data_IF_398769980237
#
_entry.id   IF_398769980237
#
_cell.length_a   1.000
_cell.length_b   1.000
_cell.length_c   1.000
_cell.angle_alpha   90.00
_cell.angle_beta   90.00
_cell.angle_gamma   90.00
#
_symmetry.space_group_name_H-M   'P 1'
#
loop_
_entity.id
_entity.type
_entity.pdbx_description
1 polymer ?
#
# COMPACT_ATOMS: atom_id res chain seq x y z
N UNK A 1 -29.41 8.32 -14.40
CA UNK A 1 -29.53 7.76 -15.50
C UNK A 1 -28.30 7.28 -15.89
N UNK A 2 -28.97 5.32 -16.74
CA UNK A 2 -27.86 4.55 -16.81
C UNK A 2 -26.42 4.90 -17.53
N UNK A 3 -25.58 4.74 -17.03
CA UNK A 3 -24.24 4.88 -17.79
C UNK A 3 -23.75 3.47 -17.98
N UNK A 4 -22.52 3.40 -18.79
CA UNK A 4 -21.44 2.38 -18.69
C UNK A 4 -20.66 2.32 -17.87
N UNK A 5 -20.59 1.39 -16.99
CA UNK A 5 -19.59 1.14 -15.91
C UNK A 5 -18.38 0.00 -16.15
N UNK A 6 -17.23 0.01 -16.15
CA UNK A 6 -16.37 -0.65 -16.13
C UNK A 6 -15.94 -1.39 -14.70
N UNK A 7 -15.92 -2.32 -14.36
CA UNK A 7 -15.81 -2.71 -12.44
C UNK A 7 -14.46 -3.66 -13.01
N UNK A 8 -13.46 -3.22 -12.31
CA UNK A 8 -12.01 -4.49 -12.26
C UNK A 8 -12.54 -5.08 -11.44
N UNK A 9 -12.90 -6.43 -11.72
CA UNK A 9 -12.77 -7.96 -11.51
C UNK A 9 -11.88 -8.73 -11.36
N UNK A 10 -11.68 -8.35 -9.88
CA UNK A 10 -10.31 -9.24 -9.32
C UNK A 10 -10.67 -10.74 -9.12
N UNK A 11 -11.65 -11.09 -9.32
CA UNK A 11 -12.03 -12.52 -9.18
C UNK A 11 -12.29 -12.97 -7.42
N UNK A 12 -12.39 -11.56 -6.53
CA UNK A 12 -12.40 -11.72 -5.29
C UNK A 12 -14.17 -11.36 -5.29
N UNK A 13 -14.97 -12.01 -3.98
CA UNK A 13 -16.33 -11.41 -3.37
C UNK A 13 -16.38 -9.92 -3.30
N UNK A 14 -15.63 -9.21 -2.97
CA UNK A 14 -16.15 -7.39 -3.26
C UNK A 14 -16.19 -7.14 -4.39
N UNK A 15 -15.54 -7.21 -5.17
CA UNK A 15 -15.36 -7.00 -6.86
C UNK A 15 -16.82 -7.77 -7.75
N UNK A 16 -16.95 -8.83 -7.56
CA UNK A 16 -18.04 -9.55 -7.82
C UNK A 16 -19.65 -8.66 -7.28
N UNK A 17 -20.00 -8.67 -6.08
CA UNK A 17 -20.58 -7.64 -5.35
C UNK A 17 -20.78 -6.14 -5.75
N UNK A 18 -19.82 -5.65 -6.27
CA UNK A 18 -19.41 -4.24 -6.99
C UNK A 18 -20.20 -4.52 -8.11
N UNK A 19 -19.82 -4.92 -8.73
CA UNK A 19 -20.96 -5.14 -10.20
C UNK A 19 -22.37 -5.79 -10.00
N UNK A 20 -22.55 -6.73 -9.01
CA UNK A 20 -23.83 -7.06 -9.56
C UNK A 20 -25.00 -5.74 -8.44
N UNK A 21 -24.38 -4.95 -7.75
CA UNK A 21 -25.01 -3.78 -7.51
C UNK A 21 -25.55 -2.47 -8.26
N UNK A 22 -24.01 -2.86 -9.57
CA UNK A 22 -24.11 -1.90 -10.61
C UNK A 22 -25.11 -2.02 -11.36
N UNK A 23 -24.99 -3.57 -11.69
CA UNK A 23 -26.74 -4.03 -12.82
C UNK A 23 -27.61 -3.82 -12.00
N UNK A 24 -27.74 -4.01 -10.40
CA UNK A 24 -28.94 -3.56 -9.99
C UNK A 24 -29.58 -2.31 -9.82
N UNK A 25 -28.49 -1.55 -10.23
CA UNK A 25 -28.70 -0.13 -10.14
C UNK A 25 -29.56 0.26 -11.89
N UNK A 26 -29.29 -0.54 -12.86
CA UNK A 26 -29.55 -0.83 -13.84
C UNK A 26 -28.79 0.22 -14.80
N UNK A 27 -27.34 -0.07 -14.40
CA UNK A 27 -26.39 0.66 -15.14
C UNK A 27 -25.41 -0.49 -16.19
N UNK A 28 -25.04 -0.49 -17.62
CA UNK A 28 -24.33 -1.15 -18.67
C UNK A 28 -22.98 -1.58 -17.71
N UNK A 29 -22.93 -2.82 -17.07
CA UNK A 29 -21.59 -3.36 -16.51
C UNK A 29 -20.23 -3.98 -17.37
N UNK A 30 -19.63 -3.94 -17.65
CA UNK A 30 -18.25 -4.22 -18.26
C UNK A 30 -17.27 -4.66 -17.01
N UNK A 31 -16.95 -6.26 -16.79
CA UNK A 31 -15.56 -6.48 -16.10
C UNK A 31 -14.53 -6.27 -16.89
N UNK A 32 -13.82 -5.79 -15.85
CA UNK A 32 -12.00 -5.87 -16.58
C UNK A 32 -10.85 -6.49 -15.44
N UNK A 33 -10.79 -7.31 -15.67
CA UNK A 33 -9.68 -8.03 -15.52
C UNK A 33 -8.34 -7.83 -15.47
N UNK A 34 -7.29 -7.26 -15.03
CA UNK A 34 -6.23 -6.46 -14.88
C UNK A 34 -5.04 -7.59 -14.31
N UNK A 35 -4.44 -8.39 -15.10
CA UNK A 35 -2.81 -8.89 -14.67
C UNK A 35 -1.60 -7.58 -14.49
N UNK A 36 -0.93 -7.29 -13.13
CA UNK A 36 0.05 -6.53 -13.07
C UNK A 36 1.37 -7.03 -12.54
N UNK A 37 1.28 -8.58 -13.01
CA UNK A 37 2.42 -9.42 -13.11
C UNK A 37 2.51 -10.85 -14.01
N UNK A 38 3.60 -10.95 -14.96
CA UNK A 38 3.54 -12.01 -15.62
C UNK A 38 3.83 -12.96 -14.50
N UNK A 39 3.35 -13.99 -15.03
CA UNK A 39 4.11 -15.62 -13.98
C UNK A 39 5.26 -15.89 -14.36
N UNK A 40 5.98 -16.18 -12.96
CA UNK A 40 7.27 -16.31 -13.07
C UNK A 40 7.49 -18.22 -13.22
N UNK A 41 8.37 -18.61 -13.19
CA UNK A 41 8.54 -20.05 -14.26
C UNK A 41 8.65 -21.18 -12.27
N UNK A 42 8.18 -20.03 -11.27
CA UNK A 42 8.00 -20.48 -9.94
C UNK A 42 6.72 -21.49 -9.62
N UNK A 43 5.73 -21.08 -10.90
CA UNK A 43 4.12 -21.97 -10.42
C UNK A 43 3.69 -21.28 -9.31
N UNK A 44 3.72 -20.16 -8.54
CA UNK A 44 2.81 -19.56 -8.01
C UNK A 44 1.29 -18.68 -8.91
N UNK A 45 0.73 -19.67 -9.31
CA UNK A 45 -0.36 -19.64 -10.54
C UNK A 45 -1.66 -19.08 -9.89
N UNK A 46 -1.58 -17.82 -8.41
CA UNK A 46 -2.84 -16.82 -8.39
C UNK A 46 -3.97 -16.10 -9.50
N UNK A 47 -2.63 -15.95 -10.29
CA UNK A 47 -3.68 -15.19 -11.36
C UNK A 47 -4.33 -16.07 -12.11
N UNK A 48 -4.09 -17.68 -13.00
CA UNK A 48 -4.79 -18.10 -13.20
C UNK A 48 -5.89 -18.45 -12.39
N UNK A 49 -5.90 -18.66 -11.67
CA UNK A 49 -7.00 -18.92 -10.73
C UNK A 49 -7.99 -17.31 -9.97
N UNK A 50 -7.66 -16.35 -9.98
CA UNK A 50 -8.07 -15.12 -9.95
C UNK A 50 -9.24 -14.73 -11.41
N UNK A 51 -8.32 -14.99 -12.50
CA UNK A 51 -8.71 -15.17 -13.85
C UNK A 51 -10.11 -15.99 -14.25
N UNK A 52 -10.16 -16.69 -13.88
CA UNK A 52 -10.90 -18.21 -13.95
C UNK A 52 -12.02 -17.92 -13.07
N UNK A 53 -11.67 -17.44 -11.78
CA UNK A 53 -12.78 -16.95 -11.05
C UNK A 53 -13.62 -15.90 -11.30
N UNK A 54 -13.00 -14.60 -12.17
CA UNK A 54 -13.19 -13.63 -12.79
C UNK A 54 -14.19 -13.77 -14.12
N UNK A 55 -13.87 -14.55 -14.76
CA UNK A 55 -14.91 -15.27 -15.68
C UNK A 55 -16.56 -15.77 -15.39
N UNK A 56 -16.04 -16.72 -14.22
CA UNK A 56 -17.35 -17.72 -13.65
C UNK A 56 -18.16 -16.63 -13.04
N UNK A 57 -18.12 -15.29 -12.70
CA UNK A 57 -18.49 -14.21 -12.33
C UNK A 57 -19.08 -13.59 -13.31
N UNK A 58 -18.40 -12.94 -14.12
CA UNK A 58 -18.56 -12.06 -15.27
C UNK A 58 -20.14 -13.19 -16.28
N UNK A 59 -19.63 -14.90 -16.52
CA UNK A 59 -20.72 -15.49 -16.87
C UNK A 59 -22.01 -15.48 -16.13
N UNK A 60 -22.25 -15.47 -14.49
CA UNK A 60 -23.45 -15.81 -13.86
C UNK A 60 -23.62 -13.98 -13.70
N UNK A 61 -23.60 -12.71 -13.75
CA UNK A 61 -23.63 -12.05 -14.19
C UNK A 61 -24.19 -11.67 -15.72
N UNK A 62 -23.86 -12.36 -16.58
CA UNK A 62 -24.37 -11.79 -17.80
C UNK A 62 -23.78 -10.70 -18.09
N UNK A 63 -22.04 -10.81 -17.63
CA UNK A 63 -21.87 -9.09 -18.68
C UNK A 63 -20.61 -9.24 -19.15
N UNK A 64 -20.08 -8.45 -19.94
CA UNK A 64 -18.75 -9.07 -20.87
C UNK A 64 -17.78 -8.48 -19.83
N UNK A 65 -16.30 -9.47 -20.17
CA UNK A 65 -15.43 -9.44 -19.42
C UNK A 65 -14.07 -8.97 -20.36
N UNK A 66 -13.35 -8.01 -20.26
CA UNK A 66 -12.40 -7.87 -20.62
C UNK A 66 -11.31 -8.17 -19.52
N UNK A 67 -9.77 -8.44 -20.67
CA UNK A 67 -8.37 -8.47 -19.85
C UNK A 67 -7.17 -7.42 -20.79
N UNK A 68 -6.33 -7.47 -19.70
CA UNK A 68 -6.05 -6.52 -19.72
C UNK A 68 -4.18 -6.89 -19.06
N UNK A 69 -3.15 -6.62 -19.75
CA UNK A 69 -2.00 -6.89 -18.77
C UNK A 69 -1.94 -4.83 -18.61
N UNK A 70 -1.37 -4.75 -17.51
CA UNK A 70 -0.67 -3.62 -16.85
C UNK A 70 0.90 -4.12 -16.08
N UNK A 71 1.67 -5.26 -16.39
CA UNK A 71 2.70 -5.81 -15.89
C UNK A 71 3.74 -4.75 -16.29
N UNK A 72 4.10 -4.28 -17.22
CA UNK A 72 5.05 -3.13 -17.69
C UNK A 72 4.77 -1.95 -17.11
N UNK A 73 4.16 -1.64 -17.09
CA UNK A 73 3.57 -0.50 -16.28
C UNK A 73 3.29 -0.16 -14.46
N UNK A 74 2.99 -1.61 -14.27
CA UNK A 74 3.44 -2.08 -13.02
C UNK A 74 4.89 -2.00 -12.51
N UNK A 75 5.81 -2.49 -13.06
CA UNK A 75 7.53 -3.29 -13.33
C UNK A 75 7.68 -1.56 -13.05
N UNK A 76 7.77 -0.98 -14.22
CA UNK A 76 8.35 0.75 -13.71
C UNK A 76 8.12 1.69 -13.19
N UNK A 77 6.48 1.72 -12.71
CA UNK A 77 6.07 2.99 -12.14
C UNK A 77 5.77 2.26 -10.47
N UNK A 78 5.80 0.96 -9.97
CA UNK A 78 5.91 0.79 -8.75
C UNK A 78 6.46 -0.05 -8.07
N UNK A 79 7.07 -1.45 -8.90
CA UNK A 79 8.02 -2.06 -8.45
C UNK A 79 9.40 -1.72 -8.62
N UNK A 80 9.99 -0.57 -9.44
CA UNK A 80 11.01 -0.16 -9.27
C UNK A 80 11.21 1.09 -8.30
N UNK A 81 10.47 1.59 -7.50
CA UNK A 81 10.56 2.49 -7.00
C UNK A 81 10.20 1.39 -5.51
N UNK A 82 9.25 0.81 -5.50
CA UNK A 82 9.44 -0.49 -4.33
C UNK A 82 10.91 -1.00 -3.91
N UNK A 83 11.30 -1.36 -4.72
CA UNK A 83 12.83 -1.66 -5.10
C UNK A 83 13.89 -0.67 -4.41
N UNK A 84 13.68 0.41 -4.94
CA UNK A 84 14.65 1.32 -4.93
C UNK A 84 14.77 2.21 -3.60
N UNK A 85 13.53 1.75 -3.15
CA UNK A 85 12.84 2.19 -1.01
C UNK A 85 13.79 1.39 -0.43
N UNK A 86 13.44 -0.27 -1.16
CA UNK A 86 14.20 -0.54 -0.10
C UNK A 86 15.67 -1.03 0.07
N UNK A 87 16.37 -0.71 -1.03
CA UNK A 87 17.63 -0.86 -1.27
C UNK A 87 18.14 0.60 -0.48
N UNK A 88 17.59 1.49 -0.53
CA UNK A 88 17.76 2.40 0.50
C UNK A 88 17.07 2.74 2.18
N UNK A 89 17.36 1.52 2.27
CA UNK A 89 16.97 1.35 3.73
C UNK A 89 15.09 1.53 4.46
N UNK A 90 14.45 2.28 3.54
CA UNK A 90 13.12 2.87 3.69
C UNK A 90 11.99 1.52 3.80
N UNK A 91 10.80 1.89 4.10
CA UNK A 91 9.73 0.78 4.21
C UNK A 91 8.76 1.24 3.02
N UNK A 92 8.64 0.92 1.98
CA UNK A 92 7.66 1.69 0.87
C UNK A 92 6.19 0.36 1.41
N UNK A 93 5.16 1.54 0.62
CA UNK A 93 3.68 0.48 0.84
C UNK A 93 3.53 0.41 -0.93
N UNK A 94 3.71 -0.48 -1.74
CA UNK A 94 3.08 -0.41 -2.97
C UNK A 94 1.62 -0.48 -3.11
N UNK A 95 1.23 -0.73 -2.23
CA UNK A 95 -0.29 -0.54 -2.59
C UNK A 95 -1.06 0.65 -2.85
N UNK A 96 -0.49 1.56 -2.02
CA UNK A 96 -0.98 3.00 -2.31
C UNK A 96 0.05 3.84 -3.91
N UNK A 97 1.03 2.82 -4.52
CA UNK A 97 1.74 3.61 -5.72
C UNK A 97 0.66 2.81 -6.73
N UNK A 98 -0.01 1.46 -6.33
CA UNK A 98 -0.69 0.51 -7.14
C UNK A 98 -1.93 1.22 -7.47
N UNK A 99 -2.66 2.06 -6.50
CA UNK A 99 -3.89 2.59 -6.61
C UNK A 99 -3.76 3.77 -7.55
N UNK A 100 -2.53 4.65 -7.11
CA UNK A 100 -2.34 5.88 -7.96
C UNK A 100 -2.16 5.57 -9.50
N UNK A 101 -0.86 4.80 -9.56
CA UNK A 101 -0.50 4.63 -10.82
C UNK A 101 -1.26 3.55 -11.51
N UNK A 102 -2.03 3.22 -11.72
CA UNK A 102 -2.05 1.40 -12.45
C UNK A 102 -3.94 1.44 -11.71
N UNK A 103 -4.02 0.89 -10.70
CA UNK A 103 -5.64 1.02 -10.94
C UNK A 103 -6.38 2.65 -11.03
N UNK A 104 -6.05 3.73 -10.69
CA UNK A 104 -7.00 4.78 -11.23
C UNK A 104 -6.14 5.94 -12.11
N UNK A 105 -5.18 5.27 -12.14
CA UNK A 105 -3.91 5.61 -13.49
C UNK A 105 -4.30 5.28 -14.88
N UNK A 106 -3.50 3.93 -15.28
CA UNK A 106 -3.47 3.43 -16.66
C UNK A 106 -4.83 2.70 -16.81
N UNK A 107 -5.60 2.21 -16.00
CA UNK A 107 -6.53 1.09 -15.70
C UNK A 107 -7.70 1.90 -15.85
N UNK A 108 -7.71 3.10 -15.20
CA UNK A 108 -8.55 4.25 -15.51
C UNK A 108 -8.76 4.57 -16.69
N UNK A 109 -7.92 5.29 -17.67
CA UNK A 109 -7.63 5.36 -19.20
C UNK A 109 -8.44 4.28 -20.27
N UNK A 110 -8.00 2.52 -19.72
CA UNK A 110 -8.48 2.08 -20.69
C UNK A 110 -9.59 1.76 -20.33
N UNK A 111 -10.05 1.84 -19.00
CA UNK A 111 -11.97 1.84 -19.30
C UNK A 111 -12.34 2.88 -19.86
N UNK A 112 -12.22 4.40 -20.28
CA UNK A 112 -12.34 5.00 -20.83
C UNK A 112 -12.10 4.67 -22.41
N UNK A 113 -11.32 4.33 -22.88
CA UNK A 113 -11.11 3.58 -24.01
C UNK A 113 -12.24 2.81 -24.69
N UNK A 114 -12.67 1.32 -23.67
CA UNK A 114 -13.56 0.68 -23.37
C UNK A 114 -14.93 1.18 -23.23
N UNK A 115 -15.25 2.79 -23.71
CA UNK A 115 -16.19 3.24 -23.68
C UNK A 115 -16.93 3.85 -22.13
N UNK A 116 -16.13 3.46 -21.15
CA UNK A 116 -17.09 3.49 -19.57
C UNK A 116 -16.58 5.24 -19.51
N UNK A 117 -17.86 5.18 -18.80
CA UNK A 117 -18.24 6.72 -18.30
C UNK A 117 -17.04 6.93 -16.81
N UNK A 118 -17.60 5.61 -16.60
CA UNK A 118 -16.85 5.15 -14.47
C UNK A 118 -16.36 4.29 -14.75
N UNK A 119 -15.15 3.94 -13.69
CA UNK A 119 -14.68 2.84 -13.38
C UNK A 119 -14.95 2.67 -12.18
N UNK A 120 -15.41 1.56 -11.55
CA UNK A 120 -15.29 1.01 -10.25
C UNK A 120 -15.15 -0.20 -9.71
N UNK A 121 -15.10 -0.54 -8.61
CA UNK A 121 -14.10 -1.14 -7.55
C UNK A 121 -14.60 -1.85 -6.43
N UNK A 122 -14.18 -2.84 -6.01
CA UNK A 122 -14.61 -3.53 -4.39
C UNK A 122 -14.64 -2.62 -3.77
N UNK A 123 -13.10 -1.70 -3.46
CA UNK A 123 -12.87 -0.94 -2.58
C UNK A 123 -14.17 -0.52 -1.08
N UNK A 124 -13.38 -0.32 -0.14
CA UNK A 124 -14.50 0.17 0.94
C UNK A 124 -13.89 1.28 1.34
N UNK A 125 -14.96 2.01 0.73
CA UNK A 125 -14.78 3.84 0.60
C UNK A 125 -15.90 4.47 -0.45
N UNK A 126 -15.85 5.57 0.03
CA UNK A 126 -16.88 6.43 -0.32
C UNK A 126 -16.65 7.45 -1.28
N UNK A 127 -16.88 7.99 -2.31
CA UNK A 127 -17.09 9.00 -2.92
C UNK A 127 -18.07 9.70 -3.28
N UNK A 128 -18.06 11.40 -2.91
CA UNK A 128 -18.88 11.71 -3.00
C UNK A 128 -18.49 13.44 -3.60
N UNK A 129 -19.51 13.95 -4.43
CA UNK A 129 -19.42 15.84 -5.16
C UNK A 129 -20.10 16.75 -3.75
N UNK A 130 -19.19 17.43 -3.27
CA UNK A 130 -20.24 18.32 -1.87
C UNK A 130 -19.05 19.75 -2.19
N UNK A 131 -19.64 20.84 -1.98
CA UNK A 131 -18.77 21.96 -2.05
C UNK A 131 -18.16 22.18 -3.75
N UNK A 132 -18.29 21.82 -4.76
CA UNK A 132 -17.95 22.16 -5.72
C UNK A 132 -16.80 20.99 -6.28
N UNK A 133 -16.08 19.83 -4.94
CA UNK A 133 -15.06 19.01 -4.84
C UNK A 133 -15.37 17.56 -4.38
N UNK A 134 -14.37 16.82 -4.96
CA UNK A 134 -15.14 15.53 -5.31
C UNK A 134 -14.18 15.29 -3.27
N UNK A 135 -14.81 14.27 -2.89
CA UNK A 135 -14.15 14.54 -1.05
C UNK A 135 -14.01 12.57 -1.44
N UNK A 136 -13.01 12.07 -0.86
CA UNK A 136 -12.72 10.31 -0.16
C UNK A 136 -13.68 10.65 1.21
N UNK A 137 -14.25 9.46 1.45
CA UNK A 137 -14.98 9.19 2.63
C UNK A 137 -14.50 7.64 3.23
N UNK A 138 -14.21 7.82 4.42
CA UNK A 138 -14.01 6.84 5.26
C UNK A 138 -15.64 6.10 5.12
N UNK A 139 -14.76 4.03 4.43
CA UNK A 139 -16.05 3.17 4.97
C UNK A 139 -17.03 3.34 5.80
N UNK A 140 -18.33 2.88 5.52
CA UNK A 140 -19.26 2.39 7.14
C UNK A 140 -18.63 1.68 7.67
N UNK A 141 -18.24 0.07 7.27
CA UNK A 141 -17.11 -0.46 7.85
C UNK A 141 -15.64 -0.04 8.17
N UNK A 142 -15.70 0.69 9.21
CA UNK A 142 -14.32 0.88 9.62
C UNK A 142 -13.30 -0.31 9.84
N UNK A 143 -14.29 -1.36 10.00
CA UNK A 143 -12.51 -2.39 10.29
C UNK A 143 -12.50 -2.68 8.40
N UNK A 144 -12.55 -2.42 7.41
CA UNK A 144 -12.35 -2.94 6.36
C UNK A 144 -12.34 -1.83 5.38
N UNK A 145 -12.35 0.02 5.90
CA UNK A 145 -11.96 0.67 5.41
C UNK A 145 -10.83 0.92 4.48
N UNK A 146 -10.45 1.49 3.39
CA UNK A 146 -9.01 1.46 2.19
C UNK A 146 -8.88 2.87 2.06
N UNK A 147 -9.59 4.11 2.83
CA UNK A 147 -9.14 5.16 2.53
C UNK A 147 -7.60 5.43 2.63
N UNK A 148 -7.09 4.79 3.51
CA UNK A 148 -5.49 4.87 3.68
C UNK A 148 -4.50 4.57 2.35
N UNK A 149 -5.30 3.62 1.51
CA UNK A 149 -4.73 3.03 0.32
C UNK A 149 -4.97 4.22 -0.67
N UNK A 150 -5.88 5.14 -0.65
CA UNK A 150 -6.80 5.47 -1.90
C UNK A 150 -6.27 7.01 -1.65
N UNK A 151 -5.70 7.65 -0.58
CA UNK A 151 -5.12 8.99 -0.39
C UNK A 151 -3.94 9.75 -1.61
N UNK A 152 -3.39 9.19 -2.08
CA UNK A 152 -2.58 9.49 -2.89
C UNK A 152 -3.36 9.20 -4.70
N UNK A 153 -4.50 9.23 -4.42
CA UNK A 153 -5.32 9.42 -5.73
C UNK A 153 -5.86 10.49 -6.31
N UNK A 154 -5.47 11.55 -7.43
CA UNK A 154 -5.73 12.67 -7.51
C UNK A 154 -7.37 12.74 -7.38
N UNK A 155 -8.08 13.84 -6.51
CA UNK A 155 -9.73 14.14 -7.27
C UNK A 155 -9.96 13.87 -8.50
N UNK A 156 -9.47 14.53 -9.45
CA UNK A 156 -9.98 14.31 -11.02
C UNK A 156 -9.91 12.85 -11.26
N UNK A 157 -8.87 11.73 -10.34
CA UNK A 157 -9.54 10.26 -10.69
C UNK A 157 -10.81 9.89 -10.22
N UNK A 158 -10.61 10.54 -9.08
CA UNK A 158 -11.75 9.81 -8.38
C UNK A 158 -13.24 10.57 -8.70
N UNK A 159 -12.87 11.83 -9.47
CA UNK A 159 -14.42 12.25 -10.21
C UNK A 159 -14.82 10.94 -11.17
N UNK A 160 -14.15 9.90 -11.76
CA UNK A 160 -14.45 9.41 -12.46
C UNK A 160 -14.67 7.77 -11.62
N UNK A 161 -14.65 7.36 -10.40
CA UNK A 161 -14.42 6.42 -9.99
C UNK A 161 -15.46 5.96 -9.07
N UNK A 162 -15.98 5.21 -8.75
CA UNK A 162 -17.17 4.12 -7.69
C UNK A 162 -16.54 3.33 -6.89
N UNK A 163 -17.23 3.31 -5.89
CA UNK A 163 -16.89 2.76 -4.92
C UNK A 163 -18.26 1.84 -4.27
N UNK A 164 -19.42 0.95 -5.17
CA UNK A 164 -20.07 0.58 -4.80
C UNK A 164 -20.57 0.02 -3.19
N UNK A 165 -19.04 -0.16 -2.56
CA UNK A 165 -18.85 -1.66 -1.52
C UNK A 165 -19.58 -0.25 -0.12
N UNK A 166 -19.00 0.75 -0.39
CA UNK A 166 -18.96 2.36 0.61
C UNK A 166 -19.77 2.21 1.89
N UNK A 167 -21.11 2.00 1.85
CA UNK A 167 -22.28 1.99 2.83
C UNK A 167 -22.40 0.58 3.45
N UNK A 168 -21.76 -0.57 3.17
CA UNK A 168 -21.91 -2.06 3.29
C UNK A 168 -20.88 -2.46 4.26
N UNK A 169 -21.47 -3.39 5.46
CA UNK A 169 -20.29 -3.89 6.03
C UNK A 169 -19.84 -5.15 5.14
N UNK A 170 -18.85 -5.80 5.40
CA UNK A 170 -18.38 -7.13 4.66
C UNK A 170 -18.85 -8.62 5.29
N UNK A 171 -19.76 -8.16 6.50
CA UNK A 171 -21.18 -9.50 6.10
C UNK A 171 -22.43 -9.41 5.26
N UNK A 172 -22.48 -7.96 5.24
CA UNK A 172 -23.94 -7.58 4.20
C UNK A 172 -23.52 -8.02 2.80
N UNK A 173 -21.89 -7.86 2.61
CA UNK A 173 -21.56 -8.24 0.87
C UNK A 173 -21.31 -9.59 0.75
N UNK A 174 -20.68 -10.12 2.07
CA UNK A 174 -20.94 -12.04 1.57
C UNK A 174 -22.40 -12.08 1.54
N UNK A 175 -23.40 -11.63 2.53
CA UNK A 175 -24.56 -12.10 2.46
C UNK A 175 -25.26 -11.81 0.78
N UNK A 176 -24.85 -10.55 0.55
CA UNK A 176 -25.33 -10.20 -1.08
C UNK A 176 -24.85 -11.30 -2.00
N UNK A 177 -23.83 -11.65 -2.01
CA UNK A 177 -22.86 -12.37 -2.60
C UNK A 177 -23.41 -14.27 -2.34
N UNK A 178 -23.84 -14.63 -1.53
CA UNK A 178 -24.34 -16.00 -1.32
C UNK A 178 -26.35 -15.83 -1.91
N UNK A 179 -26.81 -15.12 -1.62
CA UNK A 179 -28.34 -14.91 -2.22
C UNK A 179 -27.96 -14.73 -3.70
N UNK A 180 -26.60 -13.86 -4.41
CA UNK A 180 -26.78 -13.76 -5.76
C UNK A 180 -26.21 -15.10 -6.55
N UNK A 181 -26.03 -16.05 -5.45
CA UNK A 181 -25.71 -17.76 -6.21
C UNK A 181 -24.05 -17.07 -6.77
N UNK A 182 -23.31 -15.97 -6.42
CA UNK A 182 -22.02 -15.53 -6.77
C UNK A 182 -20.96 -16.98 -6.40
N UNK A 183 -20.13 -17.49 -7.62
CA UNK A 183 -19.24 -18.41 -7.26
C UNK A 183 -18.16 -18.20 -6.41
N UNK A 184 -18.29 -16.67 -6.07
CA UNK A 184 -17.20 -16.47 -5.13
C UNK A 184 -17.04 -16.12 -3.65
N UNK A 185 -18.39 -16.67 -3.12
CA UNK A 185 -19.25 -16.05 -2.22
C UNK A 185 -17.99 -17.07 -0.89
N UNK A 186 -18.14 -17.89 -0.85
CA UNK A 186 -17.22 -18.24 0.20
C UNK A 186 -15.52 -18.22 0.06
N UNK A 187 -14.86 -17.47 -1.28
CA UNK A 187 -13.65 -17.47 -1.33
C UNK A 187 -12.74 -16.52 -0.33
N UNK A 188 -11.87 -17.01 0.22
CA UNK A 188 -11.27 -15.91 0.95
C UNK A 188 -10.77 -14.72 1.09
N UNK A 189 -10.86 -13.70 1.70
CA UNK A 189 -10.65 -12.38 1.57
C UNK A 189 -8.73 -12.29 0.82
N UNK A 190 -8.58 -11.54 -0.71
CA UNK A 190 -6.85 -11.43 -0.90
C UNK A 190 -5.96 -10.89 0.64
N UNK A 191 -5.07 -11.85 0.86
CA UNK A 191 -3.96 -11.49 1.71
C UNK A 191 -2.42 -11.19 1.38
N UNK A 192 -1.80 -10.22 1.76
CA UNK A 192 -0.76 -9.93 1.48
C UNK A 192 -0.82 -8.62 0.08
N UNK A 193 0.95 -8.69 -0.21
CA UNK A 193 1.01 -7.38 -1.20
C UNK A 193 0.40 -7.79 -2.34
N UNK A 194 -0.28 -6.74 -3.02
CA UNK A 194 -0.88 -7.41 -4.30
C UNK A 194 -0.33 -7.92 -5.84
N UNK A 195 0.96 -7.98 -5.28
CA UNK A 195 1.70 -8.61 -6.55
C UNK A 195 2.84 -10.10 -6.46
N UNK A 196 2.90 -9.94 -4.96
CA UNK A 196 3.87 -11.17 -3.84
C UNK A 196 2.81 -12.10 -3.43
N UNK A 197 1.05 -11.47 -3.13
CA UNK A 197 0.86 -12.73 -3.49
C UNK A 197 0.76 -13.64 -1.47
N UNK A 198 0.96 -14.50 -1.46
CA UNK A 198 1.45 -15.07 -0.38
C UNK A 198 2.66 -15.89 -0.17
N UNK A 199 3.68 -15.38 -1.03
CA UNK A 199 4.79 -15.74 -0.71
C UNK A 199 5.81 -14.85 0.39
N UNK A 200 7.22 -16.18 0.92
CA UNK A 200 7.22 -15.13 1.93
C UNK A 200 8.46 -14.34 1.32
N UNK A 201 7.92 -13.01 1.95
CA UNK A 201 8.43 -11.69 1.52
C UNK A 201 10.08 -11.21 1.67
N UNK A 202 10.59 -12.24 2.32
CA UNK A 202 11.83 -12.05 2.45
C UNK A 202 13.07 -12.76 1.55
N UNK A 203 11.92 -14.35 0.64
CA UNK A 203 12.79 -14.87 -0.05
C UNK A 203 12.22 -14.41 -1.36
N UNK A 204 11.18 -13.20 -1.76
CA UNK A 204 10.68 -13.02 -2.74
C UNK A 204 11.70 -11.51 -3.33
N UNK A 205 11.80 -10.28 -2.06
CA UNK A 205 12.62 -9.50 -2.10
C UNK A 205 14.39 -9.77 -2.53
N UNK A 206 14.90 -10.95 -1.91
CA UNK A 206 16.08 -11.84 -2.03
C UNK A 206 16.34 -11.68 -3.45
N UNK A 207 15.52 -12.22 -4.12
CA UNK A 207 15.18 -12.38 -5.81
C UNK A 207 16.59 -11.23 -6.26
N UNK A 208 15.64 -9.56 -5.74
CA UNK A 208 16.27 -8.57 -6.33
C UNK A 208 17.12 -8.18 -6.02
N UNK A 209 16.88 -8.17 -4.50
CA UNK A 209 18.31 -7.26 -3.40
C UNK A 209 19.40 -8.32 -3.28
N UNK A 210 20.70 -8.38 -3.85
CA UNK A 210 21.50 -9.17 -3.11
C UNK A 210 21.81 -8.90 -1.13
N UNK A 211 21.35 -9.90 -0.55
CA UNK A 211 21.99 -9.78 0.96
C UNK A 211 23.44 -9.15 1.24
N UNK A 212 23.17 -8.09 1.99
CA UNK A 212 24.50 -7.44 2.72
C UNK A 212 24.20 -7.45 3.91
N UNK A 213 25.54 -8.63 4.69
CA UNK A 213 25.28 -8.86 6.51
C UNK A 213 25.93 -7.65 7.25
N UNK A 214 25.67 -7.37 8.31
CA UNK A 214 26.19 -6.59 8.54
C UNK A 214 25.77 -7.05 10.63
N UNK A 215 26.40 -6.06 11.18
CA UNK A 215 25.99 -6.04 12.98
C UNK A 215 24.74 -5.73 13.48
N UNK A 216 24.57 -6.43 13.88
CA UNK A 216 22.93 -6.16 15.09
C UNK A 216 23.37 -5.19 16.05
N UNK A 217 23.54 -4.61 16.37
CA UNK A 217 24.11 -3.75 17.66
C UNK A 217 23.04 -2.76 18.78
N UNK A 218 22.87 -2.71 20.14
CA UNK A 218 22.52 -1.77 20.42
C UNK A 218 22.89 -0.20 20.40
N UNK A 219 22.16 0.97 21.00
CA UNK A 219 22.25 2.36 20.79
C UNK A 219 23.97 2.43 21.37
N UNK A 220 24.27 1.75 21.79
CA UNK A 220 25.82 2.18 22.64
C UNK A 220 26.81 1.30 22.26
N UNK A 221 26.42 0.63 20.75
CA UNK A 221 27.47 -0.19 20.16
C UNK A 221 27.93 -1.32 20.20
N UNK A 222 27.46 -2.07 21.11
CA UNK A 222 27.56 -3.52 21.92
C UNK A 222 26.61 -4.55 20.74
N UNK A 223 27.85 -5.36 20.48
CA UNK A 223 26.99 -6.20 19.23
C UNK A 223 26.26 -7.19 19.88
N UNK A 224 25.26 -7.20 19.21
CA UNK A 224 24.48 -8.89 19.63
C UNK A 224 24.32 -9.46 18.69
N UNK A 225 24.95 -9.61 17.53
CA UNK A 225 24.55 -10.34 16.00
C UNK A 225 25.02 -10.13 14.96
N UNK A 226 24.23 -10.63 14.20
CA UNK A 226 24.28 -10.39 12.14
C UNK A 226 22.81 -10.70 11.80
N UNK A 227 22.79 -9.55 10.80
CA UNK A 227 21.80 -9.16 10.04
C UNK A 227 22.05 -9.59 8.48
N UNK A 228 21.10 -10.44 7.54
CA UNK A 228 21.60 -10.56 6.41
C UNK A 228 21.53 -9.68 5.46
N UNK A 229 20.69 -8.16 5.71
CA UNK A 229 20.50 -6.66 5.13
C UNK A 229 19.62 -6.20 5.66
N UNK A 230 19.70 -4.81 6.04
CA UNK A 230 19.21 -4.00 6.09
C UNK A 230 17.74 -3.75 5.66
N UNK A 231 17.51 -3.84 4.22
CA UNK A 231 16.03 -3.84 3.40
C UNK A 231 15.57 -4.79 3.95
N UNK A 232 15.99 -6.13 4.67
CA UNK A 232 14.96 -7.42 5.07
C UNK A 232 14.26 -6.90 6.50
N UNK A 233 14.65 -5.74 6.95
CA UNK A 233 14.15 -5.12 8.09
C UNK A 233 13.39 -4.07 7.88
N UNK A 234 12.68 -3.44 9.33
CA UNK A 234 11.58 -2.28 9.32
C UNK A 234 11.57 -2.06 10.95
N UNK A 235 11.71 -0.49 11.04
CA UNK A 235 11.40 -0.27 12.11
C UNK A 235 10.01 -0.66 13.22
N UNK A 236 10.54 -1.36 14.60
CA UNK A 236 9.28 -1.68 15.34
C UNK A 236 9.85 -3.47 15.06
N UNK A 237 10.02 -3.99 13.72
CA UNK A 237 9.89 -5.41 13.67
C UNK A 237 10.83 -5.98 14.66
N UNK A 238 10.28 -7.09 15.37
CA UNK A 238 10.77 -8.18 16.48
C UNK A 238 10.77 -9.78 15.72
N UNK A 239 10.22 -9.66 15.08
CA UNK A 239 10.73 -11.60 14.29
C UNK A 239 12.30 -11.94 13.62
N UNK A 240 12.38 -12.62 13.72
CA UNK A 240 13.52 -13.15 12.84
C UNK A 240 14.67 -12.08 12.97
N UNK A 241 14.66 -11.21 14.29
CA UNK A 241 16.28 -10.32 14.67
C UNK A 241 17.66 -11.78 14.81
N UNK A 242 17.02 -13.25 15.37
CA UNK A 242 18.06 -14.15 15.87
C UNK A 242 18.59 -13.21 16.88
N UNK A 243 18.34 -12.60 17.62
CA UNK A 243 18.98 -12.27 18.98
C UNK A 243 17.97 -13.00 20.26
N UNK A 244 19.09 -13.37 20.98
CA UNK A 244 18.03 -14.39 22.25
C UNK A 244 18.42 -13.36 23.77
N UNK A 245 17.37 -14.30 24.21
CA UNK A 245 18.26 -13.90 25.87
C UNK A 245 20.02 -13.33 25.86
N UNK A 246 20.29 -12.74 26.55
CA UNK A 246 21.57 -12.23 27.01
C UNK A 246 21.88 -12.29 28.23
N UNK A 247 23.03 -12.44 29.14
CA UNK A 247 23.39 -12.10 30.18
C UNK A 247 23.53 -10.52 30.40
N UNK A 248 22.86 -10.13 31.81
CA UNK A 248 23.04 -8.60 31.77
C UNK A 248 22.43 -7.28 31.03
N UNK A 249 21.20 -8.30 30.21
CA UNK A 249 19.97 -7.67 30.08
C UNK A 249 18.66 -8.27 30.30
N UNK A 250 17.58 -7.34 30.27
CA UNK A 250 16.23 -8.30 30.79
C UNK A 250 15.80 -9.14 29.85
N UNK A 251 14.81 -10.03 30.77
CA UNK A 251 14.10 -10.78 29.55
C UNK A 251 12.97 -10.07 29.04
N UNK A 252 13.37 -9.56 28.21
CA UNK A 252 12.26 -8.04 27.24
C UNK A 252 12.45 -8.90 25.80
N UNK A 253 11.87 -8.41 24.92
CA UNK A 253 11.75 -8.80 23.42
C UNK A 253 12.49 -7.47 22.46
N UNK A 254 13.58 -7.93 21.55
CA UNK A 254 14.28 -6.99 21.08
C UNK A 254 13.93 -6.64 19.92
N UNK A 255 13.65 -5.10 19.63
CA UNK A 255 12.83 -4.47 18.13
C UNK A 255 13.85 -3.70 17.34
N UNK A 256 13.33 -3.84 16.23
CA UNK A 256 14.65 -2.56 15.22
C UNK A 256 14.10 -1.66 15.88
N UNK A 257 15.10 -0.86 16.18
CA UNK A 257 15.06 0.98 16.00
C UNK A 257 15.25 1.96 15.35
N UNK A 258 16.74 1.36 14.60
CA UNK A 258 17.40 2.34 13.53
C UNK A 258 18.03 1.48 12.80
N UNK A 259 18.06 2.16 11.06
CA UNK A 259 19.10 1.06 10.39
C UNK A 259 20.16 2.29 10.00
N UNK A 260 21.21 2.15 10.55
CA UNK A 260 22.14 2.87 9.84
C UNK A 260 23.14 2.86 8.41
N UNK A 261 22.86 3.18 7.72
CA UNK A 261 23.43 2.81 6.40
C UNK A 261 24.11 3.30 6.20
N UNK A 262 25.27 4.12 6.19
CA UNK A 262 26.80 3.88 6.59
C UNK A 262 27.29 3.18 7.42
N UNK A 263 27.00 2.71 8.32
CA UNK A 263 28.24 1.53 8.82
C UNK A 263 26.95 0.09 8.47
N UNK A 264 26.33 -0.08 7.53
CA UNK A 264 25.57 -1.10 7.41
C UNK A 264 25.33 -2.01 8.43
N UNK A 265 24.44 -0.96 9.70
CA UNK A 265 24.55 -1.65 11.27
C UNK A 265 23.10 -1.85 11.62
N UNK A 266 22.32 -2.83 12.48
CA UNK A 266 21.07 -2.65 12.50
C UNK A 266 20.78 -2.46 13.78
N UNK A 267 20.49 -1.23 14.56
CA UNK A 267 20.14 -0.90 15.59
C UNK A 267 19.12 -1.72 16.18
N UNK A 268 18.84 -2.04 17.41
CA UNK A 268 17.66 -2.67 18.64
C UNK A 268 17.95 -2.33 19.48
N UNK A 269 16.85 -2.51 20.50
CA UNK A 269 16.43 -2.19 21.57
C UNK A 269 14.91 -3.41 22.15
N UNK A 270 15.28 -3.04 23.60
CA UNK A 270 14.66 -3.42 24.39
C UNK A 270 13.74 -3.34 24.98
N UNK A 271 12.01 -3.98 24.93
CA UNK A 271 10.90 -3.13 25.13
C UNK A 271 10.02 -2.56 24.54
N UNK A 272 8.60 -2.31 24.06
CA UNK A 272 7.68 -2.41 23.20
C UNK A 272 7.65 -0.62 23.42
N UNK A 273 7.64 0.19 24.38
CA UNK A 273 8.05 1.17 24.52
C UNK A 273 9.03 2.65 24.66
N UNK A 274 10.00 1.27 24.04
CA UNK A 274 11.22 2.11 24.19
C UNK A 274 11.55 3.63 23.55
N UNK A 275 12.03 4.77 24.01
CA UNK A 275 11.52 6.22 23.55
C UNK A 275 12.57 6.01 22.19
N UNK A 276 13.51 5.33 21.51
CA UNK A 276 13.78 5.43 20.00
C UNK A 276 12.87 4.79 19.36
N UNK A 277 11.74 3.89 19.44
CA UNK A 277 10.61 3.39 19.01
C UNK A 277 9.41 4.70 19.11
N UNK A 278 9.25 5.56 19.56
CA UNK A 278 8.56 6.44 19.57
C UNK A 278 8.48 7.59 18.95
N UNK A 279 7.87 7.90 17.82
CA UNK A 279 7.93 9.04 17.16
C UNK A 279 7.33 9.90 17.49
N UNK A 280 8.16 11.30 18.40
CA UNK A 280 7.15 12.58 18.90
C UNK A 280 7.20 13.76 16.86
N UNK A 281 7.43 13.37 16.37
CA UNK A 281 7.42 14.24 15.06
C UNK A 281 8.32 13.61 13.69
N UNK A 282 7.60 14.28 12.79
CA UNK A 282 8.00 13.30 11.43
C UNK A 282 7.50 14.42 10.15
N UNK A 283 8.28 14.25 8.98
CA UNK A 283 8.04 15.21 7.72
C UNK A 283 7.40 14.12 6.89
N UNK A 284 6.50 14.57 6.07
CA UNK A 284 5.60 14.30 4.81
C UNK A 284 5.90 14.76 4.33
N UNK A 285 6.59 14.20 2.61
CA UNK A 285 6.44 14.97 1.34
C UNK A 285 5.71 13.92 -0.08
N UNK A 286 6.42 14.28 -1.47
CA UNK A 286 5.49 13.42 -2.37
C UNK A 286 3.29 13.81 -2.04
N UNK A 287 3.37 15.03 -1.40
CA UNK A 287 1.64 15.67 -1.06
C UNK A 287 1.14 15.42 -1.88
N UNK A 288 -0.50 14.39 -1.78
CA UNK A 288 -1.33 14.66 -2.94
C UNK A 288 -2.63 15.03 -1.47
N UNK A 289 -3.81 16.60 -2.11
CA UNK A 289 -3.92 17.08 -1.62
C UNK A 289 -5.59 16.76 -1.95
N UNK A 290 -6.58 16.29 -1.55
CA UNK A 290 -7.81 16.17 -2.02
C UNK A 290 -8.38 17.07 -1.86
N UNK A 291 -8.14 18.06 -0.66
CA UNK A 291 -8.70 19.20 0.09
C UNK A 291 -7.59 20.25 0.60
N UNK A 292 -7.29 20.86 -0.48
CA UNK A 292 -6.08 22.03 0.19
C UNK A 292 -6.23 22.13 1.39
N UNK A 293 -5.40 22.52 2.05
CA UNK A 293 -5.52 23.32 3.14
C UNK A 293 -6.08 25.25 3.33
N UNK A 294 -6.61 25.67 4.18
CA UNK A 294 -6.58 26.81 3.81
C UNK A 294 -5.83 27.63 4.41
N UNK A 295 -4.44 27.04 5.20
CA UNK A 295 -3.72 27.75 5.69
C UNK A 295 -2.34 27.33 5.68
N UNK A 296 -1.31 27.50 6.40
CA UNK A 296 -0.07 26.93 6.72
C UNK A 296 -0.34 26.05 8.23
N UNK A 297 -1.17 25.89 8.55
CA UNK A 297 -1.30 25.17 10.05
C UNK A 297 -2.52 24.15 10.18
N UNK A 298 -2.97 23.22 9.78
CA UNK A 298 -3.93 22.55 10.35
C UNK A 298 -4.04 21.55 11.69
N UNK A 299 -5.35 21.60 12.07
CA UNK A 299 -5.28 20.13 13.53
C UNK A 299 -6.26 18.95 13.10
N UNK A 300 -5.52 17.83 12.51
CA UNK A 300 -6.15 16.82 12.33
C UNK A 300 -6.22 15.67 12.63
N UNK A 301 -6.28 14.45 12.08
CA UNK A 301 -5.78 12.89 12.77
C UNK A 301 -5.15 12.71 11.55
N UNK A 302 -4.63 12.02 11.77
CA UNK A 302 -3.20 10.99 11.02
C UNK A 302 -2.76 9.92 10.99
N UNK A 303 -3.36 8.65 10.08
CA UNK A 303 -2.92 7.75 9.92
C UNK A 303 -1.44 7.29 9.17
N UNK A 304 -0.88 6.10 9.88
CA UNK A 304 0.46 6.19 9.61
C UNK A 304 0.56 4.64 9.02
N UNK A 305 -0.70 3.59 9.10
CA UNK A 305 -0.39 2.37 9.19
C UNK A 305 -2.07 2.01 8.35
N UNK A 306 -2.72 1.28 8.00
CA UNK A 306 -3.59 0.11 7.60
C UNK A 306 -3.97 0.06 8.87
N UNK A 307 -5.72 0.25 8.95
CA UNK A 307 -6.01 -0.39 10.35
C UNK A 307 -5.64 0.36 11.64
N UNK A 308 -4.69 0.99 11.69
CA UNK A 308 -4.13 1.74 12.58
C UNK A 308 -5.57 3.02 13.08
N UNK A 309 -5.70 3.02 14.65
CA UNK A 309 -6.64 4.37 14.82
C UNK A 309 -5.63 5.81 14.24
N UNK A 310 -6.77 7.15 13.86
CA UNK A 310 -6.34 7.79 13.70
C UNK A 310 -5.46 8.56 15.63
N UNK A 311 -4.50 9.64 14.94
CA UNK A 311 -3.58 9.85 16.15
C UNK A 311 -4.15 11.50 15.78
N UNK A 312 -5.15 12.28 16.48
CA UNK A 312 -4.69 14.00 16.79
C UNK A 312 -3.25 14.49 16.66
N UNK A 313 -3.22 15.02 15.49
CA UNK A 313 -1.78 15.81 14.86
C UNK A 313 -2.25 17.34 14.78
N UNK A 314 -1.05 18.09 14.84
CA UNK A 314 -1.19 19.29 14.01
C UNK A 314 -0.04 18.88 13.14
N UNK A 315 -0.40 19.87 11.94
CA UNK A 315 0.30 19.94 10.56
C UNK A 315 0.67 21.06 10.62
N UNK A 316 1.96 21.60 10.16
CA UNK A 316 2.52 22.75 9.79
C UNK A 316 3.24 22.19 8.37
N UNK A 317 2.33 23.12 7.77
CA UNK A 317 2.20 22.96 5.91
C UNK A 317 3.40 24.17 5.31
N UNK A 318 4.30 23.76 4.38
CA UNK A 318 5.02 24.32 3.56
C UNK A 318 4.59 23.71 1.92
N UNK A 319 5.16 24.67 0.72
CA UNK A 319 4.75 24.40 0.05
C UNK A 319 5.30 22.68 -0.70
N UNK A 320 6.25 22.23 -0.44
CA UNK A 320 6.60 20.76 -0.48
C UNK A 320 6.34 19.71 0.31
N UNK A 321 6.22 20.16 1.98
CA UNK A 321 6.84 19.44 2.87
C UNK A 321 5.52 19.77 3.74
N UNK A 322 5.30 18.72 4.63
CA UNK A 322 4.75 18.91 5.73
C UNK A 322 4.92 18.29 7.48
N UNK A 323 5.06 19.37 8.03
CA UNK A 323 5.73 18.77 9.15
C UNK A 323 4.36 18.53 10.52
N UNK A 324 4.36 17.10 11.25
CA UNK A 324 3.53 16.21 11.60
C UNK A 324 3.86 15.88 13.01
N UNK A 325 3.58 16.83 13.87
CA UNK A 325 3.54 16.81 15.26
C UNK A 325 2.29 16.34 16.09
N UNK A 326 2.08 14.83 16.34
CA UNK A 326 1.26 13.97 16.79
C UNK A 326 1.13 14.67 18.22
N UNK A 327 0.01 14.57 18.84
CA UNK A 327 -0.69 14.78 20.33
C UNK A 327 -0.20 13.83 20.93
N UNK A 328 0.61 12.29 20.48
CA UNK A 328 0.89 11.20 21.68
C UNK A 328 1.54 10.56 20.70
N UNK A 329 2.96 9.99 20.82
CA UNK A 329 3.82 9.52 20.07
C UNK A 329 3.47 8.47 19.34
N UNK A 330 4.11 7.98 18.38
CA UNK A 330 3.53 7.26 17.51
C UNK A 330 4.44 6.11 17.68
N UNK A 331 4.06 4.95 17.54
CA UNK A 331 5.16 3.66 18.04
C UNK A 331 5.61 3.10 16.11
N UNK A 332 7.08 3.05 16.59
CA UNK A 332 7.80 2.47 15.11
C UNK A 332 7.22 2.96 14.07
N UNK A 333 7.23 4.54 13.58
CA UNK A 333 6.84 5.06 11.86
C UNK A 333 8.55 4.63 11.35
N UNK A 334 8.21 4.17 10.22
CA UNK A 334 8.85 3.85 9.25
C UNK A 334 9.15 5.30 8.25
N UNK A 335 10.20 5.67 7.76
CA UNK A 335 10.45 6.14 6.75
C UNK A 335 10.08 5.29 5.11
N UNK A 336 9.19 5.91 4.14
CA UNK A 336 8.91 5.52 3.05
C UNK A 336 7.55 4.69 3.51
N UNK A 337 7.15 4.42 4.71
CA UNK A 337 5.68 4.52 4.88
C UNK A 337 5.02 6.00 4.81
N UNK A 338 3.61 5.87 4.45
CA UNK A 338 2.62 6.87 3.97
C UNK A 338 1.91 7.45 5.37
N UNK A 339 1.99 8.71 5.31
CA UNK A 339 0.75 9.31 6.51
C UNK A 339 -0.49 9.75 5.50
N UNK A 340 -1.44 9.47 5.97
CA UNK A 340 -2.84 9.57 5.42
C UNK A 340 -3.66 11.02 6.66
N UNK A 341 -4.27 12.11 6.03
CA UNK A 341 -4.70 13.22 6.80
C UNK A 341 -5.94 13.17 6.87
N UNK A 342 -6.97 13.10 7.96
CA UNK A 342 -8.30 12.87 8.04
C UNK A 342 -8.82 14.07 8.89
N UNK A 343 -9.91 15.06 8.55
CA UNK A 343 -10.94 15.55 9.11
C UNK A 343 -12.25 14.34 9.44
N UNK A 344 -12.58 14.09 10.38
CA UNK A 344 -13.40 12.91 10.85
C UNK A 344 -13.48 11.82 10.05
N UNK A 345 -14.55 11.43 9.30
CA UNK A 345 -15.17 10.62 8.15
C UNK A 345 -14.15 11.59 6.67
N UNK A 346 -13.47 12.37 6.57
CA UNK A 346 -12.82 12.84 5.24
C UNK A 346 -11.30 12.37 5.22
N UNK A 347 -11.05 12.32 4.18
CA UNK A 347 -9.57 11.80 3.88
C UNK A 347 -9.31 13.14 2.87
N UNK A 348 -8.26 13.55 3.64
CA UNK A 348 -7.98 15.51 3.44
C UNK A 348 -7.03 14.85 1.87
N UNK A 349 -6.32 14.02 2.02
CA UNK A 349 -4.73 13.57 1.35
C UNK A 349 -3.86 13.06 2.49
N UNK A 350 -2.71 12.85 1.61
CA UNK A 350 -1.51 12.60 2.32
C UNK A 350 -0.42 12.58 1.80
N UNK A 351 1.06 11.92 2.08
CA UNK A 351 2.03 11.80 1.47
C UNK A 351 3.06 10.82 2.05
N UNK A 352 4.04 10.48 1.28
CA UNK A 352 5.33 9.85 2.12
C UNK A 352 6.00 10.18 3.31
N UNK A 353 6.37 9.48 4.34
CA UNK A 353 7.34 10.15 5.55
C UNK A 353 8.78 9.70 5.01
N UNK A 354 9.30 10.88 5.06
CA UNK A 354 10.55 11.01 4.49
C UNK A 354 11.84 11.10 5.66
N UNK A 355 10.92 11.55 7.17
CA UNK A 355 11.76 11.73 8.31
C UNK A 355 10.92 11.59 9.75
N UNK A 356 11.70 11.11 10.62
CA UNK A 356 10.83 11.06 11.74
C UNK A 356 12.44 11.17 12.92
N UNK A 357 11.80 12.20 14.25
CA UNK A 357 11.99 12.70 15.07
C UNK A 357 11.53 11.52 16.13
N UNK A 358 12.20 11.02 16.72
CA UNK A 358 12.19 9.78 18.24
C UNK A 358 11.79 10.75 19.35
N UNK A 359 11.53 10.05 20.46
CA UNK A 359 11.48 11.21 22.25
C UNK A 359 12.64 10.93 22.90
N UNK A 360 13.44 10.27 21.97
CA UNK A 360 14.86 10.05 22.56
C UNK A 360 15.83 10.93 21.92
N UNK A 361 15.35 11.91 20.66
CA UNK A 361 16.08 13.20 20.07
C UNK A 361 15.88 14.32 20.56
N UNK A 362 16.62 15.28 20.67
CA UNK A 362 16.37 16.91 21.11
C UNK A 362 15.34 17.54 19.82
N UNK A 363 14.89 18.19 20.46
CA UNK A 363 14.35 19.12 19.47
C UNK A 363 14.35 18.94 17.61
N UNK A 364 15.32 19.67 17.83
CA UNK A 364 16.16 19.78 16.56
C UNK A 364 16.72 19.07 15.77
N UNK A 365 16.59 17.76 16.18
CA UNK A 365 17.13 16.59 15.51
C UNK A 365 16.37 15.52 14.49
N UNK A 366 15.75 16.59 13.59
CA UNK A 366 15.01 15.00 12.40
C UNK A 366 16.12 14.66 11.50
N UNK A 367 16.01 13.27 11.80
CA UNK A 367 16.79 12.20 10.83
C UNK A 367 15.90 12.58 9.68
N UNK A 368 16.57 13.64 9.02
CA UNK A 368 16.34 13.30 7.55
C UNK A 368 17.00 12.25 6.93
N UNK A 369 17.07 11.50 6.30
CA UNK A 369 17.88 10.31 5.91
C UNK A 369 17.63 11.26 3.89
N UNK A 370 18.41 12.50 4.62
CA UNK A 370 18.79 13.24 3.16
C UNK A 370 19.40 12.27 1.91
N UNK A 371 18.81 11.27 1.44
CA UNK A 371 19.51 10.99 -0.05
C UNK A 371 18.57 11.42 -1.03
N UNK A 372 19.18 11.55 -2.01
CA UNK A 372 18.77 12.30 -2.93
C UNK A 372 17.97 10.46 -3.96
N UNK A 373 16.73 10.05 -4.50
CA UNK A 373 16.40 9.01 -4.84
C UNK A 373 17.90 8.59 -5.25
N UNK A 374 17.71 7.54 -5.55
CA UNK A 374 19.32 6.55 -6.30
C UNK A 374 18.46 6.53 -8.23
N UNK A 375 19.85 7.01 -8.84
CA UNK A 375 19.32 6.73 -9.89
C UNK A 375 18.53 5.83 -10.06
N UNK A 376 17.70 5.44 -10.88
CA UNK A 376 16.77 3.91 -11.14
C UNK A 376 18.13 3.07 -11.27
N UNK A 377 17.48 1.85 -10.51
CA UNK A 377 18.83 0.99 -10.90
C UNK A 377 18.08 0.30 -12.31
N UNK A 378 18.99 -0.08 -13.11
CA UNK A 378 19.05 -0.72 -14.91
C UNK A 378 18.75 -1.85 -13.79
N UNK A 379 17.46 -2.66 -14.18
CA UNK A 379 16.89 -3.60 -13.85
C UNK A 379 17.86 -5.39 -14.80
N UNK A 380 18.28 -5.44 -14.33
CA UNK A 380 19.12 -6.41 -15.08
C UNK A 380 18.08 -7.72 -15.57
N UNK A 381 18.30 -7.55 -17.04
CA UNK A 381 17.81 -8.59 -17.77
C UNK A 381 18.07 -10.00 -17.89
N UNK A 382 17.61 -10.52 -16.80
CA UNK A 382 18.15 -12.45 -16.45
C UNK A 382 16.69 -12.54 -17.26
N UNK A 383 16.68 -12.72 -18.76
CA UNK A 383 16.27 -13.22 -19.81
C UNK A 383 17.54 -14.82 -19.93
N UNK A 384 17.45 -15.67 -19.59
CA UNK A 384 18.39 -16.34 -20.33
C UNK A 384 18.00 -16.85 -21.70
N UNK A 385 19.00 -16.62 -22.64
CA UNK A 385 19.20 -16.49 -24.22
C UNK A 385 18.95 -18.14 -24.42
N UNK A 386 17.52 -18.19 -24.90
CA UNK A 386 17.07 -19.17 -25.98
C UNK A 386 17.92 -19.40 -26.51
N UNK A 387 18.58 -20.04 -27.17
CA UNK A 387 19.41 -21.09 -28.43
C UNK A 387 18.18 -21.14 -29.06
N UNK A 388 18.35 -20.21 -30.49
CA UNK A 388 17.34 -20.79 -31.95
C UNK A 388 18.64 -21.68 -32.19
N UNK A 389 18.74 -22.59 -32.42
CA UNK A 389 19.36 -23.82 -33.03
C UNK A 389 18.91 -24.98 -33.23
N UNK A 390 18.41 -25.33 -34.37
CA UNK A 390 17.51 -27.22 -34.43
C UNK A 390 16.69 -27.07 -35.56
N UNK A 391 16.70 -27.56 -36.72
CA UNK A 391 15.74 -27.52 -37.73
C UNK A 391 15.09 -28.44 -37.69
N UNK A 392 14.07 -28.61 -38.76
CA UNK A 392 13.15 -29.04 -39.09
C UNK A 392 11.74 -29.49 -38.10
#
# INVERSE_FOLDING_TARGET
MPARVIVGLSGGVDSAVAALLLLRAGHEVHGLHMSNWEEDEAGYCSAAADLQAAHSVARELGIPLHRVSFAAEYRERVFADFLAAYAAGRTPNPDVLCNREVKFGVCLKYARRLGGERLATGHYARVERAGGRMRLLRARDRAKDQCYFLQQVPAAALAAVEFPLGELAKGEVRELARRAGLPVHDRPDSTGICFIGERPFRAFLGGYLAPRPGPIETPAGERLGLHDGLAFHTIGQRQGLKVGGRAGYPEAPWYVAAKDLARNALIVVQGHEHPLLMASAFEVEDLCWLAAPAGTTLDCGVQVRHRSGDVPCRLEIDATRVSVTPHRPIRALAVGQYAAFFAGPECLGGGVVTGVRTAAQPAEAILATRTRPPRRPRLRQSLPDRDRSGPL
#
